data_IF_610649934109
#
_entry.id   IF_610649934109
#
_cell.length_a   1.000
_cell.length_b   1.000
_cell.length_c   1.000
_cell.angle_alpha   90.00
_cell.angle_beta   90.00
_cell.angle_gamma   90.00
#
_symmetry.space_group_name_H-M   'P 1'
#
loop_
_entity.id
_entity.type
_entity.pdbx_description
1 polymer ?
#
# COMPACT_ATOMS: atom_id res chain seq x y z
N UNK A 1 -31.14 42.71 60.09
CA UNK A 1 -31.92 44.11 59.65
C UNK A 1 -32.97 43.82 59.06
N UNK A 2 -34.18 44.13 59.36
CA UNK A 2 -35.29 43.28 58.93
C UNK A 2 -35.54 44.79 57.96
N UNK A 3 -35.42 44.75 56.64
CA UNK A 3 -36.21 45.33 55.59
C UNK A 3 -37.25 45.96 55.80
N UNK A 4 -37.42 46.83 56.50
CA UNK A 4 -38.93 47.41 57.39
C UNK A 4 -39.54 47.65 55.83
N UNK A 5 -40.69 47.23 55.31
CA UNK A 5 -40.97 48.20 54.10
C UNK A 5 -41.49 49.31 54.27
N UNK A 6 -40.55 50.34 53.30
CA UNK A 6 -41.12 51.50 52.99
C UNK A 6 -42.37 51.81 52.28
N UNK A 7 -43.33 51.45 53.57
CA UNK A 7 -44.38 52.20 53.32
C UNK A 7 -44.93 53.35 52.45
N UNK A 8 -43.74 54.56 52.66
CA UNK A 8 -44.40 55.64 52.64
C UNK A 8 -43.82 56.15 51.06
N UNK A 9 -43.03 55.29 50.63
CA UNK A 9 -42.32 54.95 49.05
C UNK A 9 -43.88 54.28 48.14
N UNK A 10 -43.76 53.57 49.00
CA UNK A 10 -45.36 52.77 47.60
C UNK A 10 -46.38 53.21 47.90
N UNK A 11 -46.83 53.95 48.83
CA UNK A 11 -47.32 54.95 48.87
C UNK A 11 -47.49 56.21 47.68
N UNK A 12 -46.59 56.68 48.16
CA UNK A 12 -46.13 58.10 47.09
C UNK A 12 -45.74 57.05 45.66
N UNK A 13 -46.00 56.16 45.29
CA UNK A 13 -45.62 55.17 43.87
C UNK A 13 -46.94 55.15 43.78
N UNK A 14 -47.78 54.88 44.52
CA UNK A 14 -49.16 54.47 44.00
C UNK A 14 -50.00 55.08 43.70
N UNK A 15 -49.95 56.71 44.11
CA UNK A 15 -50.21 57.85 43.65
C UNK A 15 -50.10 58.21 42.14
N UNK A 16 -48.80 58.27 42.03
CA UNK A 16 -47.78 58.38 40.85
C UNK A 16 -48.38 57.28 39.56
N UNK A 17 -49.16 56.06 39.88
CA UNK A 17 -49.87 55.59 38.96
C UNK A 17 -51.32 55.10 38.87
N UNK A 18 -51.86 56.51 39.55
CA UNK A 18 -53.07 56.40 39.72
C UNK A 18 -53.99 55.06 40.66
N UNK A 19 -53.61 54.72 41.73
CA UNK A 19 -53.67 53.64 42.32
C UNK A 19 -54.09 54.17 43.86
N UNK A 20 -54.81 53.42 44.23
CA UNK A 20 -55.36 53.66 45.74
C UNK A 20 -54.31 53.18 46.66
N UNK A 21 -53.37 54.21 47.30
CA UNK A 21 -52.60 54.02 48.50
C UNK A 21 -52.74 53.21 48.95
N UNK A 22 -53.84 52.97 49.79
CA UNK A 22 -53.82 51.81 50.88
C UNK A 22 -54.12 50.28 50.08
N UNK A 23 -55.30 50.14 49.54
CA UNK A 23 -54.97 48.95 48.81
C UNK A 23 -53.59 48.31 48.03
N UNK A 24 -53.04 48.95 47.72
CA UNK A 24 -51.70 48.87 47.19
C UNK A 24 -50.48 48.39 47.93
N UNK A 25 -50.44 49.31 49.41
CA UNK A 25 -49.48 48.76 50.51
C UNK A 25 -50.28 47.72 51.27
N UNK A 26 -51.58 47.28 51.39
CA UNK A 26 -52.12 45.92 51.25
C UNK A 26 -51.62 44.90 50.51
N UNK A 27 -51.61 45.34 49.45
CA UNK A 27 -51.53 44.00 48.12
C UNK A 27 -50.14 43.64 48.51
N UNK A 28 -48.66 44.77 48.63
CA UNK A 28 -47.56 44.86 48.25
C UNK A 28 -46.97 43.91 50.01
N UNK A 29 -48.07 44.39 51.11
CA UNK A 29 -47.34 43.11 52.69
C UNK A 29 -47.69 42.05 52.14
N UNK A 30 -48.90 41.34 50.86
CA UNK A 30 -48.70 40.44 50.60
C UNK A 30 -47.65 39.63 49.98
N UNK A 31 -46.79 39.92 49.34
CA UNK A 31 -45.29 39.67 48.74
C UNK A 31 -44.60 38.75 49.71
N UNK A 32 -44.05 37.92 49.13
CA UNK A 32 -43.34 37.39 49.83
C UNK A 32 -42.30 38.28 49.82
N UNK A 33 -41.63 39.18 50.99
CA UNK A 33 -40.48 39.54 50.91
C UNK A 33 -38.70 38.85 51.38
N UNK A 34 -38.02 38.88 50.18
CA UNK A 34 -36.66 38.19 50.14
C UNK A 34 -35.57 39.36 50.89
N UNK A 35 -34.98 38.52 51.51
CA UNK A 35 -33.53 39.80 51.68
C UNK A 35 -32.67 39.68 50.30
N UNK A 36 -31.91 40.56 50.23
CA UNK A 36 -30.98 41.00 48.77
C UNK A 36 -29.93 39.25 49.34
N UNK A 37 -29.36 39.38 50.48
CA UNK A 37 -28.60 38.22 50.78
C UNK A 37 -29.13 36.89 50.19
N UNK A 38 -30.34 36.73 50.55
CA UNK A 38 -31.17 35.32 49.94
C UNK A 38 -31.21 35.51 48.82
N UNK A 39 -31.23 36.56 48.14
CA UNK A 39 -31.53 36.80 46.13
C UNK A 39 -29.91 36.51 45.98
N UNK A 40 -29.05 36.46 46.39
CA UNK A 40 -27.78 36.89 45.86
C UNK A 40 -27.17 35.60 46.70
N UNK A 41 -27.58 34.84 47.37
CA UNK A 41 -27.27 33.08 48.07
C UNK A 41 -28.05 32.54 46.90
N UNK A 42 -29.23 32.44 46.51
CA UNK A 42 -30.13 31.92 45.65
C UNK A 42 -29.51 31.70 44.37
N UNK A 43 -28.85 33.01 43.72
CA UNK A 43 -28.03 33.26 42.54
C UNK A 43 -26.81 32.33 42.02
N UNK A 44 -26.29 32.72 43.46
CA UNK A 44 -25.04 31.84 43.28
C UNK A 44 -25.16 30.53 43.55
N UNK A 45 -25.97 29.25 43.76
CA UNK A 45 -26.24 28.37 43.81
C UNK A 45 -26.95 27.89 42.74
N UNK A 46 -27.65 29.08 42.12
CA UNK A 46 -28.36 28.84 40.41
C UNK A 46 -27.14 28.86 39.36
N UNK A 47 -26.17 29.55 39.38
CA UNK A 47 -24.96 29.59 38.53
C UNK A 47 -23.93 28.42 38.90
N UNK A 48 -23.82 27.81 39.94
CA UNK A 48 -23.22 26.45 40.21
C UNK A 48 -23.70 25.58 39.67
N UNK A 49 -24.83 25.29 39.35
CA UNK A 49 -26.04 24.28 39.50
C UNK A 49 -25.50 24.16 37.58
N UNK A 50 -25.68 25.59 36.97
CA UNK A 50 -25.68 25.56 36.01
C UNK A 50 -24.43 25.15 35.44
N UNK A 51 -23.15 25.92 36.07
CA UNK A 51 -22.13 25.51 35.43
C UNK A 51 -22.00 23.99 35.54
N UNK A 52 -22.28 22.88 36.99
CA UNK A 52 -22.06 21.65 36.35
C UNK A 52 -22.72 21.18 35.50
N UNK A 53 -24.27 21.16 35.54
CA UNK A 53 -24.45 20.98 34.39
C UNK A 53 -24.50 20.59 33.05
N UNK A 54 -23.54 22.18 32.81
CA UNK A 54 -22.99 22.51 31.76
C UNK A 54 -21.96 21.44 31.12
N UNK A 55 -20.87 21.67 32.41
CA UNK A 55 -19.68 20.61 32.50
C UNK A 55 -20.50 19.39 32.18
N UNK A 56 -20.97 18.70 32.73
CA UNK A 56 -21.22 17.66 32.80
C UNK A 56 -21.88 16.91 31.07
N UNK A 57 -22.77 18.03 30.65
CA UNK A 57 -23.55 17.95 28.93
C UNK A 57 -22.11 17.49 28.61
N UNK A 58 -21.30 18.89 28.32
CA UNK A 58 -20.03 19.08 27.77
C UNK A 58 -19.24 17.59 27.85
N UNK A 59 -19.00 17.21 28.71
CA UNK A 59 -17.88 15.83 29.34
C UNK A 59 -18.77 14.65 28.70
N UNK A 60 -20.34 14.62 28.45
CA UNK A 60 -20.95 13.38 27.84
C UNK A 60 -20.26 13.78 26.47
N UNK A 61 -20.87 14.35 25.93
CA UNK A 61 -20.79 15.10 24.49
C UNK A 61 -18.99 14.34 24.04
N UNK A 62 -18.14 15.13 25.03
CA UNK A 62 -16.71 14.30 24.68
C UNK A 62 -16.65 12.80 24.78
N UNK A 63 -17.23 12.42 25.65
CA UNK A 63 -17.12 11.08 25.88
C UNK A 63 -18.07 9.92 24.56
N UNK A 64 -18.89 10.58 24.16
CA UNK A 64 -19.85 10.08 23.10
C UNK A 64 -18.63 9.86 21.79
N UNK A 65 -18.20 11.83 21.40
CA UNK A 65 -16.97 12.02 20.34
C UNK A 65 -15.64 10.64 19.94
N UNK A 66 -15.25 10.57 21.75
CA UNK A 66 -14.40 9.53 22.04
C UNK A 66 -14.64 8.49 21.66
N UNK A 67 -15.59 7.41 22.00
CA UNK A 67 -16.34 6.10 21.65
C UNK A 67 -16.50 6.05 20.09
N UNK A 68 -17.19 7.21 19.35
CA UNK A 68 -17.26 6.60 17.78
C UNK A 68 -16.09 6.71 17.18
N UNK A 69 -15.13 7.24 17.44
CA UNK A 69 -13.37 8.00 17.21
C UNK A 69 -12.96 6.44 17.18
N UNK A 70 -13.17 5.43 18.57
CA UNK A 70 -12.38 4.69 18.90
C UNK A 70 -12.92 3.49 18.07
N UNK A 71 -14.24 3.31 18.16
CA UNK A 71 -14.71 2.49 16.77
C UNK A 71 -14.56 2.90 15.85
N UNK A 72 -14.25 4.11 14.87
CA UNK A 72 -13.62 4.17 13.52
C UNK A 72 -12.27 3.68 13.41
N UNK A 73 -11.58 3.67 14.91
CA UNK A 73 -9.87 3.22 14.71
C UNK A 73 -10.40 1.94 14.52
N UNK A 74 -10.89 1.27 15.65
CA UNK A 74 -10.81 -0.02 15.29
C UNK A 74 -11.18 -0.76 14.40
N UNK A 75 -11.98 -0.45 13.57
CA UNK A 75 -12.21 -0.66 11.89
C UNK A 75 -11.19 -0.35 10.78
N UNK A 76 -11.16 1.00 10.83
CA UNK A 76 -9.67 1.34 10.29
C UNK A 76 -8.90 -0.07 10.54
N UNK A 77 -8.46 -0.18 11.58
CA UNK A 77 -7.15 -0.80 11.73
C UNK A 77 -7.64 -2.92 11.64
N UNK A 78 -8.62 -2.77 11.35
CA UNK A 78 -9.29 -4.27 11.00
C UNK A 78 -8.95 -4.39 9.34
N UNK A 79 -9.24 -3.33 9.01
CA UNK A 79 -9.04 -2.83 7.32
C UNK A 79 -8.07 -2.97 6.64
N UNK A 80 -6.90 -2.13 7.32
CA UNK A 80 -5.38 -2.37 7.02
C UNK A 80 -5.02 -3.80 7.84
N UNK A 81 -4.94 -4.53 8.22
CA UNK A 81 -4.65 -5.47 8.61
C UNK A 81 -5.10 -7.14 7.75
N UNK A 82 -6.35 -6.76 7.28
CA UNK A 82 -6.59 -7.52 6.25
C UNK A 82 -5.94 -7.10 4.93
N UNK A 83 -5.68 -5.99 4.86
CA UNK A 83 -4.77 -5.43 3.75
C UNK A 83 -3.37 -5.92 3.72
N UNK A 84 -2.93 -5.92 4.83
CA UNK A 84 -1.34 -6.53 5.35
C UNK A 84 -1.21 -8.41 5.38
N UNK A 85 -2.49 -8.99 5.16
CA UNK A 85 -2.30 -10.33 5.15
C UNK A 85 -2.73 -10.86 3.45
N UNK A 86 -3.50 -9.91 2.89
CA UNK A 86 -3.20 -9.83 0.99
C UNK A 86 -2.29 -9.64 0.49
N UNK A 87 -1.56 -8.84 0.61
CA UNK A 87 -0.15 -7.84 0.67
C UNK A 87 1.26 -9.03 0.60
N UNK A 88 1.00 -9.92 1.78
CA UNK A 88 1.73 -10.70 2.43
C UNK A 88 1.61 -12.05 1.53
N UNK A 89 0.26 -12.72 1.42
CA UNK A 89 -0.01 -13.44 0.44
C UNK A 89 0.39 -13.25 -1.21
N UNK A 90 0.21 -12.02 -1.52
CA UNK A 90 0.85 -11.64 -2.66
C UNK A 90 2.56 -11.82 -2.95
N UNK A 91 3.23 -11.13 -1.81
CA UNK A 91 4.75 -11.44 -1.46
C UNK A 91 5.37 -12.89 -1.91
N UNK A 92 4.11 -13.48 -1.20
CA UNK A 92 5.04 -15.30 -1.29
C UNK A 92 4.27 -15.50 -2.53
N UNK A 93 3.27 -15.03 -3.58
CA UNK A 93 3.22 -15.52 -4.56
C UNK A 93 4.26 -14.79 -5.99
N UNK A 94 4.88 -14.03 -5.86
CA UNK A 94 5.77 -13.14 -6.43
C UNK A 94 7.44 -13.72 -5.94
N UNK A 95 7.76 -14.19 -4.99
CA UNK A 95 8.62 -15.09 -4.56
C UNK A 95 8.75 -16.54 -4.81
N UNK A 96 7.46 -17.37 -5.28
CA UNK A 96 7.56 -18.24 -5.95
C UNK A 96 6.85 -18.30 -7.59
N UNK A 97 6.68 -17.51 -7.93
CA UNK A 97 7.22 -17.09 -9.45
C UNK A 97 8.71 -16.93 -9.68
N UNK A 98 9.35 -16.04 -8.76
CA UNK A 98 10.67 -16.02 -9.07
C UNK A 98 11.60 -17.25 -9.08
N UNK A 99 11.18 -18.60 -8.24
CA UNK A 99 11.77 -19.60 -8.06
C UNK A 99 11.33 -20.35 -9.32
N UNK A 100 10.98 -20.25 -10.14
CA UNK A 100 10.00 -20.78 -11.40
C UNK A 100 10.68 -20.10 -12.64
N UNK A 101 10.67 -19.06 -12.50
CA UNK A 101 11.21 -18.49 -13.76
C UNK A 101 13.23 -18.49 -13.26
N UNK A 102 13.70 -18.70 -12.34
CA UNK A 102 15.04 -18.94 -11.97
C UNK A 102 15.34 -20.74 -12.97
N UNK A 103 14.22 -21.65 -12.01
CA UNK A 103 14.34 -22.77 -12.85
C UNK A 103 14.26 -22.84 -14.72
N UNK A 104 13.45 -21.72 -15.13
CA UNK A 104 13.16 -21.71 -16.86
C UNK A 104 14.58 -21.52 -17.26
N UNK A 105 14.85 -20.01 -16.71
CA UNK A 105 16.53 -19.73 -16.60
C UNK A 105 17.45 -20.58 -17.09
N UNK A 106 17.06 -21.15 -16.04
CA UNK A 106 18.57 -22.64 -15.97
C UNK A 106 18.30 -23.41 -17.52
N UNK A 107 16.77 -24.04 -17.54
CA UNK A 107 16.72 -24.75 -18.48
C UNK A 107 16.93 -23.93 -20.14
N UNK A 108 16.99 -22.98 -20.08
CA UNK A 108 17.16 -21.51 -21.31
C UNK A 108 18.77 -21.54 -21.96
N UNK A 109 19.33 -21.60 -20.17
CA UNK A 109 20.84 -21.71 -20.56
C UNK A 109 21.60 -23.47 -20.98
N UNK A 110 21.23 -24.42 -20.32
CA UNK A 110 21.25 -25.79 -21.13
C UNK A 110 20.91 -25.76 -22.48
N UNK A 111 19.96 -25.37 -23.02
CA UNK A 111 19.54 -25.28 -24.32
C UNK A 111 20.32 -24.66 -25.02
N UNK A 112 20.48 -23.67 -24.53
CA UNK A 112 21.95 -23.01 -25.54
C UNK A 112 22.99 -23.23 -25.32
N UNK A 113 23.52 -24.09 -24.06
CA UNK A 113 24.56 -24.24 -24.47
C UNK A 113 25.01 -25.93 -25.43
N UNK A 114 24.03 -26.43 -25.87
CA UNK A 114 23.54 -27.81 -26.22
C UNK A 114 23.18 -26.98 -27.98
N UNK A 115 22.51 -25.93 -28.68
CA UNK A 115 22.98 -25.41 -29.47
C UNK A 115 24.48 -25.10 -30.07
N UNK A 116 24.88 -24.59 -28.92
CA UNK A 116 26.79 -24.10 -29.38
C UNK A 116 27.17 -25.33 -29.83
N UNK A 117 26.73 -26.65 -29.19
CA UNK A 117 27.82 -27.73 -29.52
C UNK A 117 27.39 -28.02 -31.02
N UNK A 118 25.92 -28.15 -30.93
CA UNK A 118 25.58 -28.30 -32.30
C UNK A 118 26.16 -27.68 -33.48
N UNK A 119 26.19 -26.47 -33.54
CA UNK A 119 26.79 -25.63 -34.21
C UNK A 119 28.14 -25.66 -34.51
N UNK A 120 28.76 -25.66 -33.38
CA UNK A 120 30.38 -25.83 -33.85
C UNK A 120 30.21 -27.34 -34.31
N UNK A 121 29.80 -28.38 -34.03
CA UNK A 121 29.38 -29.75 -34.70
C UNK A 121 29.40 -29.35 -36.18
N UNK A 122 28.41 -29.07 -36.53
CA UNK A 122 27.44 -28.42 -37.96
C UNK A 122 29.00 -27.29 -39.06
N UNK A 123 29.86 -26.70 -38.16
CA UNK A 123 30.72 -25.79 -38.53
C UNK A 123 31.97 -26.54 -39.02
N UNK A 124 32.04 -27.54 -38.79
CA UNK A 124 33.51 -28.60 -38.45
C UNK A 124 32.77 -29.84 -40.12
N UNK A 125 31.61 -30.38 -40.11
CA UNK A 125 30.83 -31.00 -41.17
C UNK A 125 31.01 -30.14 -42.31
N UNK A 126 30.90 -28.73 -42.44
CA UNK A 126 30.67 -27.61 -43.18
C UNK A 126 32.28 -27.32 -43.96
N UNK A 127 33.17 -27.48 -43.25
CA UNK A 127 34.39 -27.31 -43.51
C UNK A 127 35.46 -28.42 -44.40
N UNK A 128 34.55 -29.58 -44.00
CA UNK A 128 34.91 -31.01 -44.69
C UNK A 128 34.33 -31.12 -45.52
N UNK A 129 33.14 -30.95 -45.92
CA UNK A 129 32.56 -30.59 -46.99
C UNK A 129 32.83 -30.04 -48.06
N UNK A 130 33.42 -28.87 -47.17
CA UNK A 130 33.99 -28.24 -48.70
C UNK A 130 35.44 -28.71 -48.71
N UNK A 131 35.99 -28.97 -48.14
CA UNK A 131 37.12 -29.77 -48.39
C UNK A 131 37.38 -31.05 -49.37
N UNK A 132 35.87 -31.60 -49.23
CA UNK A 132 35.78 -33.00 -49.96
C UNK A 132 35.41 -32.08 -51.46
N UNK A 133 34.68 -31.09 -51.58
CA UNK A 133 34.37 -30.19 -52.57
C UNK A 133 35.35 -30.16 -53.50
N UNK A 134 36.68 -29.28 -52.75
CA UNK A 134 37.78 -28.65 -53.66
C UNK A 134 38.70 -29.58 -54.00
N UNK A 135 38.73 -30.85 -53.33
CA UNK A 135 39.37 -32.43 -53.51
C UNK A 135 38.86 -32.91 -54.65
N UNK A 136 37.25 -33.00 -55.23
CA UNK A 136 36.62 -33.35 -56.11
C UNK A 136 36.93 -32.55 -57.72
N UNK A 137 36.86 -30.97 -57.44
CA UNK A 137 37.51 -30.37 -58.09
C UNK A 137 38.19 -30.75 -58.97
N UNK A 138 39.21 -30.30 -58.18
CA UNK A 138 40.74 -30.69 -58.35
C UNK A 138 40.91 -32.21 -59.31
N UNK A 139 40.57 -33.04 -58.88
CA UNK A 139 40.63 -34.31 -59.70
C UNK A 139 39.38 -34.38 -61.08
N UNK A 140 38.57 -33.52 -61.17
CA UNK A 140 37.36 -33.21 -62.12
C UNK A 140 37.94 -32.52 -63.00
N UNK A 141 39.17 -31.98 -62.68
CA UNK A 141 40.11 -30.92 -63.25
C UNK A 141 41.15 -31.62 -64.38
N UNK A 142 41.22 -32.58 -63.48
CA UNK A 142 42.94 -33.68 -63.79
C UNK A 142 42.53 -34.82 -64.96
N UNK A 143 41.22 -34.75 -64.91
CA UNK A 143 40.03 -35.48 -66.10
C UNK A 143 40.07 -34.72 -67.07
N UNK A 144 39.80 -33.50 -67.19
CA UNK A 144 39.79 -32.95 -68.85
C UNK A 144 38.62 -32.91 -68.66
N UNK A 145 38.03 -33.07 -70.20
CA UNK A 145 36.77 -33.24 -70.57
C UNK A 145 35.27 -34.46 -70.58
N UNK A 146 36.56 -35.48 -69.54
CA UNK A 146 35.41 -36.50 -69.26
C UNK A 146 35.15 -35.92 -68.02
N UNK A 147 35.79 -35.09 -67.31
CA UNK A 147 35.24 -34.39 -65.69
C UNK A 147 34.67 -33.28 -65.72
N UNK A 148 33.90 -32.60 -67.04
CA UNK A 148 33.48 -31.60 -66.70
C UNK A 148 32.10 -31.67 -66.12
N UNK A 149 31.22 -32.54 -65.82
CA UNK A 149 29.80 -32.35 -64.94
C UNK A 149 30.14 -32.72 -63.73
N UNK A 150 31.61 -33.50 -63.48
CA UNK A 150 31.64 -33.55 -62.15
C UNK A 150 32.47 -32.39 -61.40
N UNK A 151 32.72 -31.51 -61.95
CA UNK A 151 33.57 -30.05 -61.90
C UNK A 151 32.35 -29.60 -61.20
N UNK A 152 31.26 -29.30 -62.20
CA UNK A 152 30.04 -28.26 -61.63
C UNK A 152 29.57 -28.98 -60.38
N UNK A 153 29.31 -30.15 -60.23
CA UNK A 153 28.92 -30.83 -58.68
C UNK A 153 29.70 -30.58 -57.81
N UNK A 154 31.10 -30.42 -57.94
CA UNK A 154 31.84 -30.35 -56.95
C UNK A 154 31.88 -28.70 -56.63
N UNK A 155 31.82 -27.81 -57.62
CA UNK A 155 31.74 -26.69 -57.49
C UNK A 155 30.23 -26.21 -56.55
N UNK A 156 28.88 -27.08 -56.84
CA UNK A 156 27.95 -26.60 -55.95
C UNK A 156 27.96 -27.30 -54.67
N UNK A 157 28.99 -28.08 -54.36
CA UNK A 157 29.27 -28.71 -53.11
C UNK A 157 29.83 -27.79 -52.24
N UNK A 158 30.67 -26.96 -53.09
CA UNK A 158 31.52 -25.86 -52.31
C UNK A 158 30.69 -24.84 -51.80
N UNK A 159 30.02 -24.62 -52.62
CA UNK A 159 28.52 -23.21 -52.15
C UNK A 159 27.85 -23.67 -51.11
N UNK A 160 27.15 -25.16 -51.48
CA UNK A 160 26.38 -25.07 -50.42
C UNK A 160 27.21 -25.71 -48.78
N UNK A 161 28.47 -25.90 -48.85
CA UNK A 161 28.90 -25.75 -47.83
C UNK A 161 29.29 -24.30 -47.15
N UNK A 162 29.53 -23.53 -47.74
CA UNK A 162 30.55 -22.08 -47.36
C UNK A 162 28.14 -21.22 -47.21
N UNK A 163 27.61 -22.23 -47.55
CA UNK A 163 26.47 -21.30 -47.19
C UNK A 163 25.90 -21.67 -45.40
N UNK A 164 26.11 -23.25 -45.55
CA UNK A 164 25.86 -23.89 -44.16
C UNK A 164 26.70 -23.20 -43.26
N UNK A 165 28.31 -22.75 -43.36
CA UNK A 165 28.92 -22.26 -42.46
C UNK A 165 28.55 -20.63 -42.17
N UNK A 166 28.10 -20.10 -42.98
CA UNK A 166 27.35 -18.71 -42.93
C UNK A 166 26.24 -19.22 -42.41
N UNK A 167 25.42 -20.16 -42.55
CA UNK A 167 24.22 -20.06 -41.54
C UNK A 167 24.59 -20.30 -40.00
N UNK A 168 25.32 -21.13 -39.85
CA UNK A 168 25.93 -21.37 -38.78
C UNK A 168 26.43 -20.06 -37.57
N UNK A 169 27.50 -18.98 -38.47
CA UNK A 169 27.92 -18.06 -38.21
C UNK A 169 26.75 -17.27 -37.16
N UNK A 170 25.51 -16.68 -38.58
CA UNK A 170 24.30 -16.27 -37.66
C UNK A 170 23.39 -16.78 -36.78
N UNK A 171 23.48 -18.05 -36.79
CA UNK A 171 22.70 -18.53 -35.40
C UNK A 171 23.78 -18.68 -34.36
N UNK A 172 25.00 -18.29 -34.54
CA UNK A 172 25.84 -18.52 -33.16
C UNK A 172 25.55 -16.77 -32.60
N UNK A 173 25.33 -15.66 -33.70
CA UNK A 173 25.35 -14.50 -33.49
C UNK A 173 23.82 -13.88 -32.50
N UNK A 174 22.88 -14.99 -33.06
CA UNK A 174 21.68 -15.49 -32.45
C UNK A 174 21.63 -15.60 -31.11
N UNK A 175 22.24 -16.67 -30.58
CA UNK A 175 22.24 -17.07 -29.59
C UNK A 175 23.24 -16.47 -28.24
N UNK A 176 23.97 -15.65 -28.85
CA UNK A 176 25.12 -14.81 -28.19
C UNK A 176 23.70 -13.46 -27.77
N UNK A 177 23.05 -12.86 -28.66
CA UNK A 177 21.67 -12.21 -28.34
C UNK A 177 20.94 -12.69 -27.22
N UNK A 178 20.85 -14.27 -27.39
CA UNK A 178 19.78 -15.10 -26.09
C UNK A 178 20.37 -15.04 -24.67
N UNK A 179 21.96 -14.99 -25.09
CA UNK A 179 22.63 -15.28 -23.78
C UNK A 179 22.60 -13.79 -23.15
N UNK A 180 22.44 -12.77 -23.79
CA UNK A 180 22.57 -11.41 -23.63
C UNK A 180 21.37 -11.03 -22.63
N UNK A 181 19.96 -11.46 -23.51
CA UNK A 181 18.85 -11.38 -22.83
C UNK A 181 18.58 -12.53 -21.63
N UNK A 182 19.14 -13.27 -21.59
CA UNK A 182 19.02 -14.02 -20.26
C UNK A 182 19.86 -13.18 -19.29
N UNK A 183 20.94 -13.03 -19.01
CA UNK A 183 21.71 -12.27 -18.21
C UNK A 183 20.88 -10.87 -17.59
N UNK A 184 20.07 -10.39 -18.58
CA UNK A 184 19.28 -8.95 -18.50
C UNK A 184 17.78 -9.49 -17.34
N UNK A 185 17.88 -10.89 -17.84
CA UNK A 185 16.85 -11.56 -17.03
C UNK A 185 17.08 -12.05 -16.00
N UNK A 186 17.84 -12.45 -15.61
CA UNK A 186 18.49 -12.97 -14.20
C UNK A 186 19.06 -11.45 -13.44
N UNK A 187 19.41 -10.58 -14.39
CA UNK A 187 19.47 -9.55 -13.26
C UNK A 187 18.09 -8.99 -12.64
N UNK A 188 17.41 -8.38 -13.58
CA UNK A 188 16.39 -7.86 -13.23
C UNK A 188 14.85 -8.92 -11.87
N UNK A 189 15.29 -10.46 -12.17
CA UNK A 189 14.84 -11.08 -11.01
C UNK A 189 15.74 -10.82 -9.87
N UNK A 190 17.00 -10.79 -9.83
CA UNK A 190 17.50 -10.58 -8.86
C UNK A 190 16.72 -8.98 -8.08
N UNK A 191 16.92 -7.76 -8.69
CA UNK A 191 16.11 -7.02 -8.06
C UNK A 191 14.78 -6.72 -7.69
N UNK A 192 13.94 -7.97 -8.68
CA UNK A 192 12.50 -8.30 -8.03
C UNK A 192 12.27 -8.79 -6.79
N UNK A 193 13.83 -9.41 -6.22
CA UNK A 193 13.68 -10.47 -4.92
C UNK A 193 14.37 -9.75 -4.19
N UNK A 194 14.92 -8.53 -4.00
CA UNK A 194 15.89 -7.49 -3.08
C UNK A 194 13.95 -6.63 -3.04
N UNK A 195 13.04 -6.28 -4.06
CA UNK A 195 12.01 -5.47 -3.65
C UNK A 195 10.84 -6.68 -2.52
N UNK A 196 10.83 -7.58 -3.03
CA UNK A 196 9.87 -8.36 -2.22
C UNK A 196 10.36 -8.51 -0.90
N UNK A 197 11.52 -9.00 -0.68
CA UNK A 197 12.10 -8.63 0.51
C UNK A 197 12.12 -7.40 1.17
N UNK A 198 12.27 -6.26 1.12
CA UNK A 198 12.07 -5.30 1.29
C UNK A 198 10.60 -4.81 1.63
N UNK A 199 9.60 -4.75 0.65
CA UNK A 199 7.91 -5.54 1.05
C UNK A 199 7.50 -6.00 1.93
N UNK A 200 8.40 -7.47 2.62
CA UNK A 200 7.93 -8.08 3.69
C UNK A 200 8.72 -7.76 5.11
N UNK A 201 9.68 -7.08 4.67
CA UNK A 201 10.23 -6.14 6.25
C UNK A 201 9.26 -4.93 6.54
N UNK A 202 8.61 -4.04 5.36
CA UNK A 202 7.78 -3.15 5.70
C UNK A 202 6.20 -3.73 6.07
N UNK A 203 6.12 -4.55 5.36
CA UNK A 203 4.55 -5.16 5.87
C UNK A 203 4.62 -5.39 7.65
N UNK A 204 5.70 -6.26 7.56
CA UNK A 204 6.25 -6.39 9.31
C UNK A 204 6.04 -5.75 10.05
N UNK A 205 6.52 -4.03 9.96
CA UNK A 205 6.85 -3.14 10.89
C UNK A 205 5.81 -2.29 10.46
N UNK A 206 5.04 -2.66 9.32
CA UNK A 206 3.27 -1.93 9.54
C UNK A 206 2.79 -3.01 10.68
N UNK A 207 2.72 -4.19 10.40
CA UNK A 207 1.80 -4.73 11.60
C UNK A 207 2.25 -4.71 13.24
N UNK A 208 3.58 -4.09 13.31
CA UNK A 208 3.83 -3.82 14.85
C UNK A 208 3.25 -2.85 14.70
N UNK A 209 3.21 -1.46 14.11
CA UNK A 209 2.87 -0.38 14.61
C UNK A 209 1.03 -0.71 14.48
N UNK A 210 0.21 -1.53 13.53
CA UNK A 210 -1.10 -1.45 14.08
C UNK A 210 -1.24 -2.00 15.29
N UNK A 211 -0.37 -3.15 16.02
CA UNK A 211 -0.48 -3.30 16.87
C UNK A 211 -0.12 -2.44 18.22
N UNK A 212 0.53 -1.14 18.17
CA UNK A 212 0.38 -0.23 18.97
C UNK A 212 -0.31 1.00 18.71
N UNK A 213 -1.30 0.85 17.63
CA UNK A 213 -2.32 2.09 17.33
C UNK A 213 -3.80 1.26 18.00
N UNK A 214 -3.78 -0.21 18.08
CA UNK A 214 -4.53 -0.96 18.17
C UNK A 214 -4.73 -1.13 20.11
N UNK A 215 -3.78 -1.10 20.78
CA UNK A 215 -3.82 -0.66 22.17
C UNK A 215 -4.26 0.51 22.23
N UNK A 216 -3.83 1.95 21.82
CA UNK A 216 -4.23 3.25 22.27
C UNK A 216 -5.85 2.97 22.07
N UNK A 217 -6.24 2.23 20.73
CA UNK A 217 -7.91 2.24 20.50
C UNK A 217 -8.40 1.26 21.50
N UNK A 218 -8.53 0.62 22.30
CA UNK A 218 -8.35 -0.37 23.09
C UNK A 218 -8.55 0.27 24.62
N UNK A 219 -7.10 0.95 24.70
CA UNK A 219 -7.46 1.71 25.97
C UNK A 219 -8.56 2.85 26.09
N UNK A 220 -8.80 3.84 24.42
CA UNK A 220 -9.72 4.55 24.83
C UNK A 220 -11.11 4.17 24.77
N UNK A 221 -11.25 2.66 24.53
CA UNK A 221 -12.19 1.82 24.58
C UNK A 221 -12.82 2.34 26.08
N UNK A 222 -11.81 1.10 26.67
CA UNK A 222 -12.07 1.19 28.12
C UNK A 222 -12.45 2.25 29.16
N UNK A 223 -11.31 3.67 28.87
CA UNK A 223 -11.82 4.65 29.58
C UNK A 223 -13.23 5.21 29.24
N UNK A 224 -13.84 5.11 27.68
CA UNK A 224 -14.77 5.57 27.87
C UNK A 224 -16.22 4.54 28.60
N UNK A 225 -16.14 3.32 28.82
CA UNK A 225 -16.69 2.35 29.04
C UNK A 225 -16.21 2.33 30.52
N UNK A 226 -15.56 2.93 31.24
CA UNK A 226 -15.53 2.47 32.67
C UNK A 226 -16.28 3.28 33.52
N UNK A 227 -17.57 3.93 33.21
CA UNK A 227 -18.08 4.64 34.00
C UNK A 227 -19.86 4.83 34.21
N UNK A 228 -20.10 3.22 33.12
CA UNK A 228 -21.23 2.83 34.06
C UNK A 228 -21.18 2.49 34.85
#
# INVERSE_FOLDING_TARGET
>A
MTDELDEEKFRKYAAEIGADPEEYVKAVRKVKHVSKEMLEEAANVFYIVAKNVSSMGYNQYRLRRLREMSEHMNQGIRQVAAAMDELSGSAQNVENNQNELSREIDRVEENAGKIHEFTELIKKIAQQTRLLGLNASIEAARAGAAGAGFSVVAEEIGKLADSSSSTVENIQQFMDAINESVEQTVAKSQQTSEIVSGQNEAIKKTAENLAEVSAVGEYLYGFTHQKE
#
